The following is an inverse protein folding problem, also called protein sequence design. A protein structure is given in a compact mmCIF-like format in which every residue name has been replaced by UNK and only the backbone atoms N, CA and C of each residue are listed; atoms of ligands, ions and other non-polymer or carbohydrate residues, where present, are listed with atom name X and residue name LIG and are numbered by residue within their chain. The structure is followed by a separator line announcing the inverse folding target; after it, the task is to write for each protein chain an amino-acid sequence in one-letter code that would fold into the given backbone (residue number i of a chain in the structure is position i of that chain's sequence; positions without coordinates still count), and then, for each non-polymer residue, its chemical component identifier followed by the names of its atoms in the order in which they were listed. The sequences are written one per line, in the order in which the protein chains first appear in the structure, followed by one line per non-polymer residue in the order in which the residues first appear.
data_IF_575749596542
#
_entry.id   IF_575749596542
#
_cell.length_a   1.000
_cell.length_b   1.000
_cell.length_c   1.000
_cell.angle_alpha   90.00
_cell.angle_beta   90.00
_cell.angle_gamma   90.00
#
_symmetry.space_group_name_H-M   'P 1'
#
loop_
_entity.id
_entity.type
_entity.pdbx_description
1 polymer ?
#
# COMPACT_ATOMS: atom_id res chain seq x y z
N UNK A 1 -5.45 -80.79 -4.74
CA UNK A 1 -6.63 -79.44 -5.15
C UNK A 1 -5.89 -78.54 -4.27
N UNK A 2 -5.13 -77.39 -5.09
CA UNK A 2 -4.64 -76.14 -4.59
C UNK A 2 -5.40 -74.87 -5.11
N UNK A 3 -6.27 -74.12 -4.32
CA UNK A 3 -7.14 -72.94 -4.76
C UNK A 3 -6.30 -71.78 -4.39
N UNK A 4 -6.11 -70.67 -5.26
CA UNK A 4 -4.96 -70.14 -5.01
C UNK A 4 -5.24 -68.37 -4.18
N UNK A 5 -4.66 -67.55 -3.52
CA UNK A 5 -5.65 -66.55 -3.17
C UNK A 5 -5.26 -65.62 -4.28
N UNK A 6 -6.35 -64.90 -4.54
CA UNK A 6 -6.55 -63.86 -4.95
C UNK A 6 -6.16 -62.28 -4.43
N UNK A 7 -4.68 -61.63 -4.53
CA UNK A 7 -4.37 -60.55 -4.45
C UNK A 7 -4.59 -59.32 -4.93
N UNK A 8 -5.56 -58.49 -4.50
CA UNK A 8 -5.98 -57.65 -5.22
C UNK A 8 -4.79 -56.40 -5.27
N UNK A 9 -4.68 -56.11 -6.54
CA UNK A 9 -2.85 -54.76 -6.89
C UNK A 9 -3.95 -54.00 -7.65
N UNK A 10 -4.67 -52.56 -7.55
CA UNK A 10 -4.86 -51.99 -8.61
C UNK A 10 -5.56 -50.47 -7.76
N UNK A 11 -4.27 -49.75 -7.26
CA UNK A 11 -4.89 -48.20 -7.12
C UNK A 11 -2.86 -47.78 -6.60
N UNK A 12 -2.44 -48.24 -6.91
CA UNK A 12 -0.68 -47.67 -6.31
C UNK A 12 -0.42 -46.41 -7.31
N UNK A 13 -0.68 -46.34 -8.30
CA UNK A 13 0.11 -45.91 -9.62
C UNK A 13 0.10 -44.46 -10.14
N UNK A 14 -1.52 -43.89 -9.38
CA UNK A 14 -1.63 -42.19 -9.61
C UNK A 14 -1.20 -40.99 -9.17
N UNK A 15 -0.09 -41.50 -7.72
CA UNK A 15 0.11 -40.70 -7.25
C UNK A 15 1.52 -40.25 -7.18
N UNK A 16 2.42 -41.27 -7.95
CA UNK A 16 3.68 -41.12 -8.19
C UNK A 16 3.79 -39.72 -9.74
N UNK A 17 3.14 -39.31 -10.16
CA UNK A 17 3.26 -38.21 -11.25
C UNK A 17 3.56 -36.83 -10.86
N UNK A 18 2.88 -36.76 -9.64
CA UNK A 18 3.08 -35.31 -9.04
C UNK A 18 4.35 -34.75 -8.53
N UNK A 19 4.86 -35.53 -7.96
CA UNK A 19 6.51 -35.62 -7.12
C UNK A 19 7.69 -35.07 -8.12
N UNK A 20 7.22 -35.22 -9.22
CA UNK A 20 8.19 -34.82 -10.74
C UNK A 20 7.96 -33.58 -11.79
N UNK A 21 6.58 -32.68 -11.22
CA UNK A 21 6.98 -31.25 -12.03
C UNK A 21 7.62 -30.16 -11.10
N UNK A 22 9.14 -30.17 -11.47
CA UNK A 22 9.89 -29.12 -10.89
C UNK A 22 8.50 -27.66 -10.89
N UNK A 23 8.15 -27.33 -9.98
CA UNK A 23 7.79 -25.97 -9.27
C UNK A 23 8.81 -24.97 -10.12
N UNK A 24 8.45 -24.58 -11.20
CA UNK A 24 8.85 -23.33 -12.21
C UNK A 24 9.20 -22.56 -11.32
N UNK A 25 10.10 -22.01 -10.26
CA UNK A 25 10.67 -21.03 -9.72
C UNK A 25 10.74 -19.92 -10.56
N UNK A 26 10.01 -18.92 -11.20
CA UNK A 26 10.70 -17.56 -11.66
C UNK A 26 11.63 -17.43 -10.50
N UNK A 27 12.65 -17.30 -10.99
CA UNK A 27 13.19 -16.20 -10.58
C UNK A 27 13.28 -14.74 -11.03
N UNK A 28 12.98 -14.39 -10.11
CA UNK A 28 12.44 -12.45 -9.99
C UNK A 28 13.74 -12.09 -10.19
N UNK A 29 14.83 -11.95 -11.23
CA UNK A 29 15.92 -10.68 -11.15
C UNK A 29 15.56 -9.33 -10.88
N UNK A 30 15.94 -9.33 -9.74
CA UNK A 30 15.36 -7.93 -9.00
C UNK A 30 16.47 -6.62 -9.58
N UNK A 31 17.43 -7.04 -10.20
CA UNK A 31 18.51 -6.62 -10.81
C UNK A 31 19.16 -5.48 -9.13
N UNK A 32 20.11 -4.49 -9.51
CA UNK A 32 21.03 -3.84 -8.81
C UNK A 32 20.34 -2.60 -8.34
N UNK A 33 20.44 -2.58 -6.64
CA UNK A 33 19.84 -1.56 -5.93
C UNK A 33 19.77 0.00 -6.63
N UNK A 34 18.52 0.54 -6.52
CA UNK A 34 18.61 1.95 -7.62
C UNK A 34 17.94 2.65 -6.42
N UNK A 35 19.19 3.77 -6.34
CA UNK A 35 18.29 5.33 -5.72
C UNK A 35 17.88 6.29 -6.49
N UNK A 36 17.13 6.92 -6.17
CA UNK A 36 16.02 8.07 -6.54
C UNK A 36 15.85 9.13 -5.54
N UNK A 37 16.29 10.52 -6.00
CA UNK A 37 16.26 11.84 -5.40
C UNK A 37 15.14 12.51 -5.84
N UNK A 38 13.97 13.04 -5.12
CA UNK A 38 13.03 13.71 -4.97
C UNK A 38 12.77 14.74 -4.55
N UNK A 39 12.74 15.89 -5.52
CA UNK A 39 12.48 17.39 -4.73
C UNK A 39 11.64 18.00 -5.15
N UNK A 40 10.40 18.41 -4.23
CA UNK A 40 8.62 18.62 -4.41
C UNK A 40 8.13 19.61 -3.31
N UNK A 41 7.23 20.37 -3.91
CA UNK A 41 6.64 21.22 -2.82
C UNK A 41 5.28 20.10 -2.86
N UNK A 42 4.71 20.48 -1.31
CA UNK A 42 3.48 20.03 -0.94
C UNK A 42 2.46 21.34 -0.65
N UNK A 43 1.65 21.21 -0.92
CA UNK A 43 0.69 22.04 -0.69
C UNK A 43 -0.68 21.67 0.08
N UNK A 44 -0.50 21.99 1.56
CA UNK A 44 -1.84 21.46 2.24
C UNK A 44 -2.90 22.76 2.38
N UNK A 45 -3.87 22.75 1.99
CA UNK A 45 -5.07 23.55 1.34
C UNK A 45 -6.22 23.62 2.22
N UNK A 46 -6.30 23.94 3.55
CA UNK A 46 -7.07 23.51 4.83
C UNK A 46 -8.42 24.59 4.74
N UNK A 47 -7.47 25.90 4.35
CA UNK A 47 -8.34 27.15 4.29
C UNK A 47 -7.59 28.04 3.16
N UNK A 48 -8.17 27.70 1.76
CA UNK A 48 -8.52 27.81 0.83
C UNK A 48 -9.77 28.41 0.16
N UNK A 49 -9.78 29.12 -1.08
CA UNK A 49 -11.33 29.04 -1.53
C UNK A 49 -11.77 28.07 -2.52
N UNK A 50 -10.59 27.18 -2.52
CA UNK A 50 -10.77 25.74 -3.30
C UNK A 50 -9.70 24.52 -2.49
N UNK A 51 -10.70 24.36 -0.89
CA UNK A 51 -9.89 23.44 0.27
C UNK A 51 -9.50 21.69 -0.74
N UNK A 52 -8.06 21.42 -1.16
CA UNK A 52 -7.87 19.85 -1.12
C UNK A 52 -7.76 18.98 0.40
N UNK A 53 -8.30 19.60 1.43
CA UNK A 53 -8.07 18.83 3.14
C UNK A 53 -9.32 19.15 3.54
N UNK A 54 -10.05 18.29 4.27
CA UNK A 54 -10.95 18.57 5.45
C UNK A 54 -10.79 17.64 6.02
N UNK A 55 -11.31 18.50 7.64
CA UNK A 55 -10.99 17.58 8.83
C UNK A 55 -12.30 16.50 8.99
N UNK A 56 -11.83 16.03 9.59
CA UNK A 56 -12.72 14.51 9.76
C UNK A 56 -13.30 14.18 10.65
N UNK A 57 -12.47 14.60 11.67
CA UNK A 57 -12.79 14.51 13.60
C UNK A 57 -11.99 15.36 13.75
N UNK A 58 -12.58 15.72 15.13
CA UNK A 58 -12.02 16.60 16.02
C UNK A 58 -12.24 16.15 18.04
N UNK A 59 -11.45 15.86 18.77
CA UNK A 59 -11.61 15.73 19.96
C UNK A 59 -12.18 17.45 20.58
N UNK A 60 -12.81 16.57 21.59
CA UNK A 60 -13.86 17.23 22.00
C UNK A 60 -13.24 18.60 22.83
N UNK A 61 -12.00 18.30 23.28
CA UNK A 61 -10.62 19.43 23.56
C UNK A 61 -10.15 20.46 22.81
N UNK A 62 -10.81 20.31 21.77
CA UNK A 62 -9.78 20.99 20.29
C UNK A 62 -9.40 22.16 20.84
N UNK A 63 -10.52 22.99 21.09
CA UNK A 63 -10.75 24.17 21.70
C UNK A 63 -10.14 25.35 22.14
N UNK A 64 -9.62 24.10 23.30
CA UNK A 64 -8.40 24.59 24.25
C UNK A 64 -7.44 24.24 24.16
N UNK A 65 -6.99 23.47 22.91
CA UNK A 65 -5.27 22.63 22.55
C UNK A 65 -4.99 23.89 22.16
N UNK A 66 -3.51 24.30 22.65
CA UNK A 66 -3.08 25.30 21.35
C UNK A 66 -2.64 24.55 20.36
N UNK A 67 -2.08 23.61 20.17
CA UNK A 67 -1.75 22.59 19.43
C UNK A 67 -2.78 22.03 18.28
N UNK A 68 -3.98 21.84 18.12
CA UNK A 68 -4.98 21.25 18.02
C UNK A 68 -4.82 19.92 18.16
N UNK A 69 -4.57 19.58 19.02
CA UNK A 69 -4.34 18.00 19.59
C UNK A 69 -5.47 17.00 19.57
N UNK A 70 -5.93 16.30 18.71
CA UNK A 70 -6.39 15.29 18.30
C UNK A 70 -7.75 15.66 17.18
N UNK A 71 -7.17 16.56 16.28
CA UNK A 71 -7.61 17.26 14.94
C UNK A 71 -7.62 16.24 13.96
N UNK A 72 -7.88 15.57 13.45
CA UNK A 72 -7.17 14.60 12.05
C UNK A 72 -7.90 15.29 10.29
N UNK A 73 -6.69 15.16 9.49
CA UNK A 73 -7.41 15.73 8.55
C UNK A 73 -7.44 14.50 6.77
N UNK A 74 -8.11 14.83 6.32
CA UNK A 74 -7.59 13.99 5.03
C UNK A 74 -7.91 14.63 4.15
N UNK A 75 -6.54 14.49 2.98
CA UNK A 75 -5.39 15.23 1.90
C UNK A 75 -5.62 14.60 0.67
N UNK A 76 -6.15 15.32 -0.31
CA UNK A 76 -5.75 15.22 -1.86
C UNK A 76 -5.13 16.36 -2.26
N UNK A 77 -3.71 16.77 -2.20
CA UNK A 77 -3.16 17.96 -2.06
C UNK A 77 -1.84 17.62 -3.39
N UNK A 78 -1.67 18.58 -4.14
CA UNK A 78 -0.92 18.98 -5.52
C UNK A 78 0.33 19.04 -4.90
N UNK A 79 1.34 18.46 -5.24
CA UNK A 79 2.74 18.17 -5.69
C UNK A 79 3.31 18.82 -7.10
N UNK A 80 4.13 19.77 -6.32
CA UNK A 80 4.45 20.32 -8.10
C UNK A 80 6.26 20.99 -7.24
N UNK A 81 6.49 20.83 -8.72
CA UNK A 81 7.84 21.28 -9.29
C UNK A 81 8.28 22.73 -8.28
N UNK A 82 7.70 23.31 -8.16
CA UNK A 82 8.31 24.78 -7.60
C UNK A 82 7.22 24.88 -6.38
N UNK A 83 7.77 26.20 -5.43
CA UNK A 83 6.76 26.53 -3.96
C UNK A 83 5.53 27.59 -4.68
N UNK A 84 5.40 27.84 -5.66
CA UNK A 84 4.34 28.61 -5.98
C UNK A 84 2.90 27.77 -6.45
N UNK A 85 1.53 27.73 -6.12
CA UNK A 85 0.67 26.71 -6.37
C UNK A 85 0.20 27.12 -8.16
N UNK A 86 0.50 27.67 -8.84
CA UNK A 86 0.91 28.27 -10.18
C UNK A 86 1.82 27.04 -11.07
N UNK A 87 3.21 26.49 -10.26
CA UNK A 87 3.90 25.73 -10.73
C UNK A 87 3.40 24.79 -10.63
N UNK A 88 3.84 23.74 -12.35
CA UNK A 88 3.76 22.55 -12.63
C UNK A 88 3.64 21.36 -11.65
N UNK A 89 2.18 21.03 -11.79
CA UNK A 89 1.91 20.08 -10.64
C UNK A 89 2.38 18.26 -11.26
N UNK A 90 2.94 17.84 -10.73
CA UNK A 90 3.60 16.34 -10.42
C UNK A 90 2.96 15.28 -10.11
N UNK A 91 2.41 15.59 -8.93
CA UNK A 91 1.27 14.27 -8.50
C UNK A 91 0.77 15.03 -7.39
N UNK A 92 0.18 13.99 -6.89
CA UNK A 92 -1.06 14.52 -5.45
C UNK A 92 0.00 13.30 -3.77
N UNK A 93 0.05 13.90 -2.92
CA UNK A 93 -0.59 13.19 -1.83
C UNK A 93 -1.99 13.30 -1.62
N UNK A 94 -1.81 11.86 -1.53
CA UNK A 94 -3.39 10.99 -0.61
C UNK A 94 -3.34 10.50 -0.04
N UNK A 95 -4.21 10.81 1.21
CA UNK A 95 -3.70 10.53 2.62
C UNK A 95 -4.42 11.09 4.07
N UNK A 96 -4.17 10.82 4.75
CA UNK A 96 -4.57 11.80 6.18
C UNK A 96 -3.54 11.91 6.94
N UNK A 97 -3.40 12.89 7.90
CA UNK A 97 -2.44 13.52 8.91
C UNK A 97 -3.71 13.91 9.87
N UNK A 98 -2.87 13.82 11.47
CA UNK A 98 -3.34 13.89 12.60
C UNK A 98 -2.66 15.05 13.58
N UNK A 99 -2.97 15.75 14.18
CA UNK A 99 -2.06 16.26 15.50
C UNK A 99 -2.38 15.67 16.39
N UNK A 100 -0.52 15.18 17.21
CA UNK A 100 -0.71 14.29 17.69
C UNK A 100 0.29 14.41 19.13
N UNK A 101 0.60 15.74 19.10
CA UNK A 101 1.09 16.84 20.31
C UNK A 101 0.62 18.31 21.08
#
# INVERSE_FOLDING_TARGET
MRGNAARATGMTSLLLFFSSMPICQAQVDLGEPKVSRFDFYLHDLLVARKPTTVTVAKANMINASPTLFGEIVVIDDPLTEGPELTSKVIGKAQGMYAFTS
#
